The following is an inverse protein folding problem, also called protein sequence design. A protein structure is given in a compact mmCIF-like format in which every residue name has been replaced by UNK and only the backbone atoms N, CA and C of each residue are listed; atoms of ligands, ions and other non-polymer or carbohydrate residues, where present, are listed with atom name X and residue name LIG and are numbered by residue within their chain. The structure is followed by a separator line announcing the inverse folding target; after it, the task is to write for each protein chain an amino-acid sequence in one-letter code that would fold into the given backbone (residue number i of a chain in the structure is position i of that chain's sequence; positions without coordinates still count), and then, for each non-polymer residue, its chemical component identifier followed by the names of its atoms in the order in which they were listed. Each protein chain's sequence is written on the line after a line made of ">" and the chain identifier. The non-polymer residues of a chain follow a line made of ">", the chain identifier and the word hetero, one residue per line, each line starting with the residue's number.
data_IF_795113896794
#
_entry.id   IF_795113896794
#
_cell.length_a   1.000
_cell.length_b   1.000
_cell.length_c   1.000
_cell.angle_alpha   90.00
_cell.angle_beta   90.00
_cell.angle_gamma   90.00
#
_symmetry.space_group_name_H-M   'P 1'
#
loop_
_entity.id
_entity.type
_entity.pdbx_description
1 polymer ?
#
# COMPACT_ATOMS: atom_id res chain seq x y z
N UNK A 1 68.05 27.43 35.59
CA UNK A 1 66.97 26.80 36.44
C UNK A 1 65.78 26.79 35.09
N UNK A 2 65.51 25.25 34.64
CA UNK A 2 64.42 25.35 33.62
C UNK A 2 63.19 24.73 33.69
N UNK A 3 61.81 24.98 34.32
CA UNK A 3 61.32 24.33 35.08
C UNK A 3 59.94 23.95 33.80
N UNK A 4 60.03 22.37 33.38
CA UNK A 4 59.33 21.32 32.61
C UNK A 4 58.09 21.61 33.76
N UNK A 5 56.82 22.12 32.80
CA UNK A 5 55.56 21.90 33.16
C UNK A 5 55.37 20.80 32.27
N UNK A 6 54.70 19.65 33.32
CA UNK A 6 54.01 18.18 32.90
C UNK A 6 52.93 18.88 32.87
N UNK A 7 52.07 18.66 31.15
CA UNK A 7 50.72 18.48 30.70
C UNK A 7 50.59 17.18 31.43
N UNK A 8 49.28 17.52 32.59
CA UNK A 8 48.80 16.09 33.10
C UNK A 8 47.53 15.86 31.65
N UNK A 9 48.10 14.84 30.85
CA UNK A 9 46.66 14.22 30.27
C UNK A 9 45.31 13.97 30.66
N UNK A 10 44.09 14.46 31.15
CA UNK A 10 43.22 14.06 31.29
C UNK A 10 42.33 13.22 30.89
N UNK A 11 42.45 11.91 30.40
CA UNK A 11 41.41 11.68 29.59
C UNK A 11 40.63 11.44 30.37
N UNK A 12 39.43 12.19 30.03
CA UNK A 12 38.14 11.96 30.37
C UNK A 12 37.32 10.60 29.89
N UNK A 13 36.86 10.29 31.09
CA UNK A 13 36.04 8.86 31.07
C UNK A 13 34.84 9.47 31.08
N UNK A 14 33.90 9.05 29.55
CA UNK A 14 32.47 9.12 29.28
C UNK A 14 31.69 8.33 29.98
N UNK A 15 31.40 9.37 31.54
CA UNK A 15 30.62 7.90 32.29
C UNK A 15 29.25 8.08 31.75
N UNK A 16 29.19 6.89 31.00
CA UNK A 16 27.65 6.26 30.93
C UNK A 16 27.05 5.84 31.85
N UNK A 17 25.88 6.56 32.19
CA UNK A 17 25.23 6.22 33.55
C UNK A 17 24.19 4.85 33.06
N UNK A 18 23.87 3.68 34.25
CA UNK A 18 23.05 2.81 34.32
C UNK A 18 21.71 2.68 33.03
N UNK A 19 21.14 4.05 33.74
CA UNK A 19 19.99 4.97 33.09
C UNK A 19 19.99 5.17 31.60
N UNK A 20 21.29 5.89 31.22
CA UNK A 20 21.38 6.12 29.51
C UNK A 20 21.38 5.05 29.04
N UNK A 21 22.08 3.76 29.25
CA UNK A 21 22.46 2.30 29.13
C UNK A 21 20.81 2.19 28.73
N UNK A 22 20.26 1.91 29.72
CA UNK A 22 18.38 1.58 29.66
C UNK A 22 17.76 2.18 28.83
N UNK A 23 18.02 3.63 28.53
CA UNK A 23 17.05 4.86 27.54
C UNK A 23 17.50 3.82 26.51
N UNK A 24 18.95 3.86 25.67
CA UNK A 24 19.49 3.52 25.07
C UNK A 24 18.59 2.51 24.30
N UNK A 25 18.80 1.24 25.19
CA UNK A 25 18.32 -0.14 24.82
C UNK A 25 16.29 0.13 24.52
N UNK A 26 15.82 0.91 25.34
CA UNK A 26 14.83 0.59 25.09
C UNK A 26 14.11 1.49 23.77
N UNK A 27 15.32 2.60 23.28
CA UNK A 27 14.75 3.56 22.40
C UNK A 27 15.21 2.83 21.38
N UNK A 28 16.29 1.63 20.80
CA UNK A 28 16.81 1.07 20.35
C UNK A 28 15.69 -0.49 20.08
N UNK A 29 14.98 -1.10 20.46
CA UNK A 29 14.23 -2.23 20.57
C UNK A 29 12.78 -1.27 19.66
N UNK A 30 12.40 0.00 20.43
CA UNK A 30 11.66 0.70 19.86
C UNK A 30 11.63 0.93 18.39
N UNK A 31 12.33 1.57 17.94
CA UNK A 31 13.35 1.64 16.40
C UNK A 31 13.13 0.29 15.80
N UNK A 32 13.76 -0.44 15.97
CA UNK A 32 13.71 -1.96 15.44
C UNK A 32 12.49 -2.31 15.07
N UNK A 33 11.18 -2.41 16.44
CA UNK A 33 9.29 -2.55 15.95
C UNK A 33 8.95 -1.70 14.94
N UNK A 34 9.49 -0.24 14.78
CA UNK A 34 8.70 0.57 13.99
C UNK A 34 9.52 0.60 12.21
N UNK A 35 10.62 0.04 12.61
CA UNK A 35 11.68 -0.46 11.35
C UNK A 35 10.87 -1.73 10.82
N UNK A 36 10.61 -2.82 11.22
CA UNK A 36 9.99 -4.22 10.57
C UNK A 36 8.72 -3.61 10.74
N UNK A 37 7.92 -3.06 11.48
CA UNK A 37 6.35 -2.55 10.31
C UNK A 37 6.18 -1.70 9.66
N UNK A 38 7.46 -0.92 9.32
CA UNK A 38 7.31 0.17 8.20
C UNK A 38 7.69 -0.67 6.73
N UNK A 39 8.82 -1.89 6.93
CA UNK A 39 9.53 -2.59 5.90
C UNK A 39 8.38 -3.60 5.57
N UNK A 40 7.67 -4.12 6.30
CA UNK A 40 6.57 -5.11 6.17
C UNK A 40 5.39 -4.46 5.11
N UNK A 41 4.89 -2.90 5.47
CA UNK A 41 3.88 -2.44 5.21
C UNK A 41 4.63 -2.17 3.52
N UNK A 42 5.61 -2.40 3.46
CA UNK A 42 6.24 -2.74 1.81
C UNK A 42 5.94 -3.96 0.86
N UNK A 43 5.87 -4.83 1.33
CA UNK A 43 5.22 -6.23 0.90
C UNK A 43 4.09 -6.06 -0.12
N UNK A 44 3.95 -6.49 -1.10
CA UNK A 44 2.43 -6.51 -1.96
C UNK A 44 1.45 -7.90 -1.29
N UNK A 45 0.78 -7.47 -1.65
CA UNK A 45 -0.34 -8.55 -1.06
C UNK A 45 -0.10 -10.49 -1.89
N UNK A 46 0.91 -10.05 -3.10
CA UNK A 46 1.06 -11.17 -3.61
C UNK A 46 2.63 -11.44 -3.59
N UNK A 47 3.43 -10.25 -3.09
CA UNK A 47 5.02 -11.14 -3.04
C UNK A 47 5.38 -11.59 -1.81
N UNK A 48 6.69 -11.81 -1.72
CA UNK A 48 7.26 -12.71 -0.31
C UNK A 48 8.61 -11.47 0.10
N UNK A 49 8.48 -10.55 -0.72
CA UNK A 49 9.57 -9.39 -0.41
C UNK A 49 9.22 -7.68 -0.45
N UNK A 50 9.94 -6.64 0.44
CA UNK A 50 9.54 -6.09 0.26
C UNK A 50 9.70 -4.71 -1.05
N UNK A 51 8.72 -4.27 -1.38
CA UNK A 51 9.42 -3.46 -2.76
C UNK A 51 9.24 -1.98 -2.57
N UNK A 52 10.87 -1.40 -2.69
CA UNK A 52 10.62 -0.04 -2.74
C UNK A 52 10.84 0.74 -3.73
N UNK A 53 9.75 0.35 -4.39
CA UNK A 53 9.43 1.46 -5.91
C UNK A 53 8.12 1.94 -5.45
N UNK A 54 7.67 3.00 -5.98
CA UNK A 54 6.29 3.60 -6.38
C UNK A 54 5.53 3.35 -6.70
N UNK A 55 4.26 2.54 -6.43
CA UNK A 55 3.05 2.00 -6.73
C UNK A 55 2.14 2.98 -7.92
N UNK A 56 2.22 2.43 -9.24
CA UNK A 56 1.05 2.84 -9.82
C UNK A 56 -0.10 3.08 -9.25
N UNK A 57 -1.22 4.11 -9.26
CA UNK A 57 -2.27 4.29 -8.05
C UNK A 57 -3.52 4.23 -9.09
N UNK A 58 -4.14 3.06 -9.21
CA UNK A 58 -5.73 3.46 -9.70
C UNK A 58 -7.22 3.65 -8.25
N UNK A 59 -8.03 4.76 -8.46
CA UNK A 59 -9.13 5.24 -7.49
C UNK A 59 -10.14 4.72 -7.94
N UNK A 60 -10.70 3.90 -7.11
CA UNK A 60 -12.27 3.08 -7.48
C UNK A 60 -13.05 3.77 -6.33
N UNK A 61 -14.15 3.32 -7.01
CA UNK A 61 -15.70 3.58 -5.83
C UNK A 61 -16.46 2.59 -6.19
N UNK A 62 -17.06 1.92 -5.04
CA UNK A 62 -18.04 1.09 -4.72
C UNK A 62 -19.19 1.94 -4.87
N UNK A 63 -20.46 2.26 -5.90
CA UNK A 63 -21.35 3.05 -5.70
C UNK A 63 -23.03 2.32 -6.08
N UNK A 64 -24.18 2.93 -5.81
CA UNK A 64 -25.15 2.31 -6.83
C UNK A 64 -25.90 4.04 -7.23
N UNK A 65 -26.41 3.44 -8.50
CA UNK A 65 -26.93 4.36 -9.06
C UNK A 65 -28.22 3.46 -9.51
N UNK A 66 -29.39 4.09 -9.59
CA UNK A 66 -30.87 3.45 -10.20
C UNK A 66 -31.16 3.31 -11.81
N UNK A 67 -30.05 3.43 -12.56
CA UNK A 67 -29.58 3.26 -14.03
C UNK A 67 -28.68 2.17 -13.88
N UNK A 68 -27.51 2.03 -13.20
CA UNK A 68 -26.86 1.30 -13.20
C UNK A 68 -26.28 -0.03 -12.52
N UNK A 69 -27.40 0.03 -11.26
CA UNK A 69 -27.31 -0.99 -10.12
C UNK A 69 -26.09 -0.63 -9.43
N UNK A 70 -26.02 -1.41 -8.78
CA UNK A 70 -24.26 -1.66 -7.50
C UNK A 70 -23.39 -1.61 -9.09
N UNK A 71 -22.32 -0.74 -9.12
CA UNK A 71 -20.70 -0.68 -9.84
C UNK A 71 -19.63 -0.12 -9.40
N UNK A 72 -18.99 -0.59 -9.49
CA UNK A 72 -17.29 -0.04 -9.43
C UNK A 72 -17.11 1.48 -10.53
N UNK A 73 -16.85 2.41 -9.97
CA UNK A 73 -16.39 3.58 -11.13
C UNK A 73 -15.22 4.30 -10.47
N UNK A 74 -14.37 4.31 -11.59
CA UNK A 74 -13.01 5.51 -11.65
C UNK A 74 -13.29 6.71 -10.77
N UNK A 75 -12.32 7.32 -9.50
CA UNK A 75 -12.68 8.09 -9.54
C UNK A 75 -11.80 9.31 -10.23
N UNK A 76 -10.52 8.80 -10.30
CA UNK A 76 -9.18 9.60 -11.06
C UNK A 76 -8.53 8.47 -11.46
N UNK A 77 -7.64 8.43 -12.19
CA UNK A 77 -5.84 8.50 -11.87
C UNK A 77 -5.09 9.49 -12.33
N UNK A 78 -3.97 9.74 -11.54
CA UNK A 78 -3.03 10.61 -11.58
C UNK A 78 -1.90 9.69 -11.99
N UNK A 79 -1.33 8.91 -12.60
CA UNK A 79 -0.50 8.40 -13.15
C UNK A 79 -0.02 9.27 -14.47
N UNK A 80 1.39 9.54 -14.59
CA UNK A 80 1.48 10.16 -15.99
C UNK A 80 1.43 9.73 -17.44
N UNK A 81 1.45 7.98 -16.79
CA UNK A 81 0.91 7.24 -17.86
C UNK A 81 -0.45 6.52 -18.43
N UNK A 82 -1.34 6.67 -17.71
CA UNK A 82 -2.94 5.97 -18.07
C UNK A 82 -3.63 7.14 -17.27
N UNK A 83 -4.74 7.34 -17.99
CA UNK A 83 -6.09 8.03 -17.40
C UNK A 83 -6.89 7.27 -17.73
N UNK A 84 -7.46 6.60 -16.71
CA UNK A 84 -8.72 6.05 -16.68
C UNK A 84 -9.74 6.84 -16.24
N UNK A 85 -11.11 7.25 -17.49
CA UNK A 85 -11.69 8.52 -17.57
C UNK A 85 -12.22 8.34 -15.87
N UNK A 86 -12.70 9.12 -15.37
CA UNK A 86 -13.46 9.37 -14.49
C UNK A 86 -15.20 9.21 -14.79
N UNK A 87 -15.97 8.64 -13.60
CA UNK A 87 -17.27 7.61 -14.42
C UNK A 87 -17.37 6.47 -15.06
N UNK A 88 -16.33 6.52 -15.33
CA UNK A 88 -16.35 4.87 -16.38
C UNK A 88 -17.00 3.54 -15.37
N UNK A 89 -18.35 3.05 -15.45
CA UNK A 89 -18.62 1.77 -14.68
C UNK A 89 -18.03 0.57 -15.29
N UNK A 90 -17.46 0.27 -14.30
CA UNK A 90 -16.76 -1.13 -14.25
C UNK A 90 -15.39 -0.98 -15.00
N UNK A 91 -14.37 -0.25 -14.93
CA UNK A 91 -13.39 0.43 -16.26
C UNK A 91 -12.58 -1.01 -16.22
N UNK A 92 -11.61 -0.79 -17.05
CA UNK A 92 -10.80 -1.81 -17.27
C UNK A 92 -9.68 -1.10 -17.09
N UNK A 93 -8.79 -2.13 -15.68
CA UNK A 93 -7.57 -1.60 -15.50
C UNK A 93 -6.59 -2.17 -16.12
N UNK A 94 -5.78 -1.45 -17.07
CA UNK A 94 -4.32 -1.95 -18.34
C UNK A 94 -3.30 -1.77 -16.70
N UNK A 95 -2.38 -3.29 -17.20
CA UNK A 95 -1.17 -3.04 -16.13
C UNK A 95 -0.47 -3.62 -17.54
N UNK A 96 1.21 -3.37 -17.13
CA UNK A 96 2.23 -4.26 -17.40
C UNK A 96 3.00 -5.00 -16.50
N UNK A 97 3.27 -6.66 -17.28
CA UNK A 97 4.27 -7.47 -16.38
C UNK A 97 4.71 -6.89 -15.68
N UNK A 98 5.13 -7.30 -14.51
CA UNK A 98 6.16 -6.92 -13.25
C UNK A 98 6.13 -5.48 -13.00
N UNK A 99 4.59 -4.50 -13.03
CA UNK A 99 4.40 -3.40 -12.66
C UNK A 99 3.55 -3.52 -10.80
N UNK A 100 4.18 -2.70 -9.51
CA UNK A 100 3.43 -2.44 -9.17
C UNK A 100 2.20 -1.35 -9.01
N UNK A 101 1.46 -2.09 -8.30
CA UNK A 101 0.35 -1.20 -8.69
C UNK A 101 -0.84 -1.51 -7.37
N UNK A 102 -1.09 -0.24 -6.74
CA UNK A 102 -2.05 0.00 -5.56
C UNK A 102 -3.66 0.44 -6.10
N UNK A 103 -4.08 -0.12 -6.22
CA UNK A 103 -5.59 -0.18 -6.26
C UNK A 103 -6.24 0.53 -4.76
N UNK A 104 -6.67 1.93 -4.98
CA UNK A 104 -7.72 2.34 -3.43
C UNK A 104 -9.05 2.27 -3.49
N UNK A 105 -9.80 1.88 -3.04
CA UNK A 105 -10.93 1.60 -2.99
C UNK A 105 -11.92 2.08 -1.62
N UNK A 106 -13.10 2.96 -2.17
CA UNK A 106 -13.77 3.53 -1.43
C UNK A 106 -15.07 2.89 -1.38
N UNK A 107 -15.97 2.91 -0.80
CA UNK A 107 -17.57 2.36 -0.32
C UNK A 107 -18.29 4.05 -0.33
N UNK A 108 -18.66 4.56 -1.72
CA UNK A 108 -20.03 5.60 -1.67
C UNK A 108 -21.50 5.52 -1.17
N UNK A 109 -21.66 3.74 -1.17
CA UNK A 109 -22.98 3.88 -1.30
C UNK A 109 -23.21 3.23 0.05
N UNK A 110 -24.67 4.38 0.23
CA UNK A 110 -25.49 4.45 1.76
C UNK A 110 -25.77 3.16 2.58
N UNK A 111 -26.07 2.61 1.48
CA UNK A 111 -27.20 1.14 1.69
C UNK A 111 -26.69 -0.09 1.72
N UNK A 112 -25.31 -0.29 1.36
CA UNK A 112 -24.63 -1.95 1.50
C UNK A 112 -23.21 -1.68 1.37
N UNK A 113 -22.55 -2.93 1.91
CA UNK A 113 -21.22 -3.38 1.84
C UNK A 113 -20.79 -3.64 0.55
N UNK A 114 -19.34 -3.40 0.39
CA UNK A 114 -18.79 -4.06 -0.89
C UNK A 114 -17.59 -4.52 -0.63
N UNK A 115 -16.70 -5.14 -1.53
CA UNK A 115 -15.33 -5.38 -1.46
C UNK A 115 -14.95 -5.42 -2.56
N UNK A 116 -13.98 -5.50 -3.20
CA UNK A 116 -12.80 -5.50 -4.01
C UNK A 116 -11.89 -6.94 -4.14
N UNK A 117 -11.88 -8.23 -5.23
CA UNK A 117 -11.27 -8.96 -5.42
C UNK A 117 -10.82 -9.23 -6.59
N UNK A 118 -8.79 -9.22 -6.97
CA UNK A 118 -8.47 -9.89 -8.31
C UNK A 118 -7.87 -10.97 -7.42
N UNK A 119 -8.81 -12.37 -7.51
CA UNK A 119 -7.73 -13.93 -7.43
C UNK A 119 -6.39 -14.01 -8.03
N UNK A 120 -6.31 -13.77 -9.21
CA UNK A 120 -4.90 -14.11 -10.31
C UNK A 120 -3.42 -13.38 -9.18
N UNK A 121 -4.41 -12.34 -8.62
CA UNK A 121 -3.26 -11.59 -7.70
C UNK A 121 -2.95 -11.36 -6.27
N UNK A 122 -4.10 -12.20 -5.46
CA UNK A 122 -4.70 -12.40 -4.16
C UNK A 122 -4.88 -10.99 -3.71
N UNK A 123 -5.47 -10.48 -4.72
CA UNK A 123 -6.12 -8.81 -4.22
C UNK A 123 -7.29 -8.90 -3.41
N UNK A 124 -7.79 -8.88 -1.92
CA UNK A 124 -8.73 -9.40 -1.50
C UNK A 124 -8.88 -7.97 -0.33
N UNK A 125 -10.27 -7.28 -0.20
CA UNK A 125 -10.49 -6.33 0.60
C UNK A 125 -11.21 -7.12 1.09
N UNK A 126 -11.68 -6.00 2.72
CA UNK A 126 -12.36 -6.04 3.79
C UNK A 126 -13.40 -5.86 2.96
N UNK A 127 -14.49 -6.24 3.68
CA UNK A 127 -16.07 -6.04 3.39
C UNK A 127 -16.52 -4.10 3.75
N UNK A 128 -16.42 -3.30 3.20
CA UNK A 128 -15.92 -2.05 3.36
C UNK A 128 -17.92 -1.41 3.80
N UNK A 129 -18.36 -0.63 4.60
CA UNK A 129 -18.99 0.15 5.01
C UNK A 129 -19.10 1.29 4.43
N UNK A 130 -20.37 2.31 4.57
CA UNK A 130 -20.34 3.45 4.29
C UNK A 130 -19.11 4.20 4.26
N UNK A 131 -18.40 4.91 3.38
CA UNK A 131 -17.24 5.73 3.73
C UNK A 131 -15.79 5.24 4.40
N UNK A 132 -16.26 4.02 3.96
CA UNK A 132 -14.32 3.25 4.87
C UNK A 132 -13.90 2.95 2.87
N UNK A 133 -12.63 2.78 3.12
CA UNK A 133 -11.63 3.02 2.25
C UNK A 133 -10.62 1.76 2.37
N UNK A 134 -10.03 1.22 1.54
CA UNK A 134 -8.80 0.30 1.60
C UNK A 134 -8.12 0.31 0.36
N UNK A 135 -6.70 0.20 0.59
CA UNK A 135 -5.28 0.48 -0.08
C UNK A 135 -5.18 -0.89 -0.15
N UNK A 136 -4.56 -1.78 -1.65
CA UNK A 136 -4.11 -2.86 -1.84
C UNK A 136 -3.28 -2.79 -3.03
N UNK A 137 -1.80 -3.02 -2.18
CA UNK A 137 -1.06 -3.53 -3.40
C UNK A 137 -0.75 -4.42 -3.68
N UNK A 138 0.19 -5.10 -5.08
CA UNK A 138 0.37 -5.84 -5.60
C UNK A 138 1.20 -5.64 -7.06
N UNK A 139 2.43 -7.00 -7.20
CA UNK A 139 2.67 -6.70 -8.12
C UNK A 139 1.83 -7.69 -9.52
N UNK A 140 1.74 -7.14 -11.13
CA UNK A 140 1.37 -7.89 -12.02
C UNK A 140 1.98 -8.63 -12.74
N UNK A 141 2.31 -10.08 -11.80
CA UNK A 141 3.16 -10.72 -12.39
C UNK A 141 2.69 -12.08 -13.12
N UNK A 142 1.63 -11.45 -13.53
CA UNK A 142 0.81 -12.80 -14.84
C UNK A 142 0.39 -12.35 -15.80
N UNK A 143 0.79 -12.25 -17.34
CA UNK A 143 -0.05 -11.98 -18.32
C UNK A 143 -1.09 -12.40 -18.84
N UNK A 144 -1.61 -11.75 -19.18
CA UNK A 144 -3.56 -12.10 -19.47
C UNK A 144 -4.66 -11.23 -19.03
N UNK A 145 -6.02 -11.48 -19.08
CA UNK A 145 -6.65 -10.91 -18.59
C UNK A 145 -7.27 -11.25 -17.60
N UNK A 146 -7.64 -11.07 -16.76
CA UNK A 146 -8.13 -11.48 -15.26
C UNK A 146 -9.58 -10.56 -14.69
N UNK A 147 -10.27 -11.06 -13.74
CA UNK A 147 -11.46 -10.26 -13.37
C UNK A 147 -11.49 -9.76 -12.22
N UNK A 148 -11.75 -8.86 -11.61
CA UNK A 148 -11.92 -7.88 -10.72
C UNK A 148 -13.36 -7.91 -10.18
N UNK A 149 -14.20 -8.02 -8.73
CA UNK A 149 -15.55 -8.26 -8.67
C UNK A 149 -15.57 -8.02 -7.38
N UNK A 150 -16.83 -7.60 -7.09
CA UNK A 150 -17.78 -7.83 -5.55
C UNK A 150 -18.01 -9.36 -5.00
N UNK A 151 -17.68 -9.59 -4.02
CA UNK A 151 -18.69 -11.14 -3.53
C UNK A 151 -19.61 -10.86 -3.18
N UNK A 152 -20.23 -9.52 -2.67
CA UNK A 152 -21.83 -9.40 -2.33
C UNK A 152 -22.68 -9.15 -3.60
N UNK A 153 -22.14 -8.15 -4.11
CA UNK A 153 -22.57 -7.90 -5.42
C UNK A 153 -21.91 -8.54 -6.80
N UNK A 154 -22.38 -9.67 -7.00
CA UNK A 154 -21.66 -10.50 -8.55
C UNK A 154 -21.54 -9.89 -9.51
N UNK A 155 -22.88 -8.55 -9.50
CA UNK A 155 -23.22 -8.23 -11.24
C UNK A 155 -21.58 -6.66 -11.21
N UNK A 156 -21.72 -6.63 -9.71
CA UNK A 156 -20.13 -5.89 -9.67
C UNK A 156 -18.83 -6.49 -10.32
N UNK A 157 -18.61 -6.37 -11.55
CA UNK A 157 -17.56 -7.02 -12.15
C UNK A 157 -16.64 -6.08 -13.09
N UNK A 158 -15.56 -6.00 -13.39
CA UNK A 158 -14.65 -5.50 -14.37
C UNK A 158 -13.15 -6.17 -15.04
N UNK A 159 -12.79 -5.97 -15.33
CA UNK A 159 -11.30 -5.93 -16.18
C UNK A 159 -10.57 -5.82 -15.93
N UNK A 160 -9.05 -7.08 -15.12
CA UNK A 160 -8.09 -5.92 -15.68
C UNK A 160 -6.66 -7.18 -16.17
N UNK A 161 -6.43 -6.03 -17.14
CA UNK A 161 -5.52 -6.80 -18.56
C UNK A 161 -4.06 -6.26 -18.33
N UNK A 162 -3.12 -7.42 -18.21
CA UNK A 162 -1.92 -7.62 -18.11
C UNK A 162 -1.05 -7.52 -19.42
N UNK A 163 -0.28 -6.60 -20.05
CA UNK A 163 0.29 -6.85 -21.13
C UNK A 163 1.43 -7.41 -20.53
N UNK A 164 2.37 -7.86 -21.29
CA UNK A 164 3.90 -8.30 -21.91
C UNK A 164 4.81 -6.88 -21.47
N UNK A 165 5.84 -6.78 -21.17
CA UNK A 165 6.82 -5.88 -21.07
C UNK A 165 6.71 -5.61 -22.23
#
# INVERSE_FOLDING_TARGET
>A
MNKKTRQKNVKGRAFVSKGMIIGIGAAAVIISVVVYFWINSLIPVNGNSPVFAAPTNTFMKASYSPQSGYVFTSQSTSSARRSIGVGYNSPAITLRQGELESIHIINEDTSSKHNFNIDAFKVHSKNLGYFQSQSITFIANKVGTFTYYCTIHPEMKGTVIVEPQ
#
